data_IF_641080458059
#
_entry.id   IF_641080458059
#
_cell.length_a   1.000
_cell.length_b   1.000
_cell.length_c   1.000
_cell.angle_alpha   90.00
_cell.angle_beta   90.00
_cell.angle_gamma   90.00
#
_symmetry.space_group_name_H-M   'P 1'
#
loop_
_entity.id
_entity.type
_entity.pdbx_description
1 polymer ?
#
# COMPACT_ATOMS: atom_id res chain seq x y z
N UNK A 1 -1.49 -12.22 -7.14
CA UNK A 1 -0.82 -11.51 -6.52
C UNK A 1 0.72 -11.08 -7.26
N UNK A 2 1.51 -11.82 -7.43
CA UNK A 2 2.51 -11.87 -8.33
C UNK A 2 2.93 -11.04 -9.25
N UNK A 3 1.49 -11.42 -10.44
CA UNK A 3 1.38 -10.65 -11.31
C UNK A 3 1.20 -8.97 -11.57
N UNK A 4 0.32 -8.89 -10.66
CA UNK A 4 0.19 -7.28 -10.13
C UNK A 4 1.60 -6.68 -9.75
N UNK A 5 2.17 -7.14 -9.08
CA UNK A 5 3.56 -6.66 -8.69
C UNK A 5 4.55 -6.57 -9.47
N UNK A 6 4.71 -7.27 -10.27
CA UNK A 6 5.74 -7.55 -11.74
C UNK A 6 5.42 -6.95 -12.67
N UNK A 7 4.38 -6.16 -13.31
CA UNK A 7 3.63 -5.96 -14.07
C UNK A 7 4.32 -4.48 -14.32
N UNK A 8 5.08 -4.15 -15.45
CA UNK A 8 5.75 -3.32 -15.97
C UNK A 8 4.99 -1.99 -16.10
N UNK A 9 3.70 -2.03 -16.11
CA UNK A 9 2.99 -0.80 -16.90
C UNK A 9 1.58 -1.06 -16.29
N UNK A 10 0.91 -0.36 -15.03
CA UNK A 10 -0.12 -0.57 -14.75
C UNK A 10 -1.08 0.04 -15.80
N UNK A 11 -2.42 0.03 -16.15
CA UNK A 11 -3.39 0.27 -16.92
C UNK A 11 -4.04 0.95 -16.53
N UNK A 12 -4.27 1.21 -15.13
CA UNK A 12 -5.22 2.26 -14.12
C UNK A 12 -6.62 1.88 -14.17
N UNK A 13 -6.83 0.53 -14.22
CA UNK A 13 -7.76 -0.03 -14.34
C UNK A 13 -8.05 -0.82 -12.37
N UNK A 14 -8.49 -0.15 -11.57
CA UNK A 14 -8.51 -0.27 -10.55
C UNK A 14 -8.76 -2.17 -10.27
N UNK A 15 -9.32 -2.85 -11.37
CA UNK A 15 -9.24 -4.42 -11.32
C UNK A 15 -8.53 -5.13 -11.22
N UNK A 16 -7.27 -4.21 -11.61
CA UNK A 16 -6.31 -4.81 -11.58
C UNK A 16 -5.47 -5.24 -10.43
N UNK A 17 -5.87 -4.46 -9.65
CA UNK A 17 -5.06 -4.82 -8.07
C UNK A 17 -6.20 -5.97 -7.16
N UNK A 18 -5.54 -7.05 -6.78
CA UNK A 18 -6.84 -8.40 -6.22
C UNK A 18 -7.39 -7.74 -4.99
N UNK A 19 -8.57 -8.14 -5.07
CA UNK A 19 -9.67 -8.37 -3.87
C UNK A 19 -10.43 -6.60 -4.38
N UNK A 20 -9.95 -5.64 -5.53
CA UNK A 20 -10.86 -4.88 -5.71
C UNK A 20 -11.73 -5.25 -6.94
N UNK A 21 -13.04 -5.78 -6.61
CA UNK A 21 -13.76 -6.02 -7.52
C UNK A 21 -15.36 -5.04 -7.98
N UNK A 22 -15.91 -5.01 -8.72
CA UNK A 22 -17.32 -3.95 -9.18
C UNK A 22 -17.63 -2.86 -8.06
N UNK A 23 -17.85 -4.01 -6.81
CA UNK A 23 -18.39 -2.55 -5.50
C UNK A 23 -17.35 -1.61 -5.15
N UNK A 24 -16.46 -2.22 -5.06
CA UNK A 24 -15.24 -1.54 -4.15
C UNK A 24 -14.74 -0.57 -5.37
N UNK A 25 -14.65 -0.81 -7.03
CA UNK A 25 -14.65 0.40 -7.59
C UNK A 25 -16.18 1.49 -7.58
N UNK A 26 -16.62 1.29 -7.43
CA UNK A 26 -17.38 2.27 -7.18
C UNK A 26 -17.53 2.94 -6.03
N UNK A 27 -17.45 2.69 -5.28
CA UNK A 27 -16.84 3.01 -3.82
C UNK A 27 -15.40 4.05 -3.91
N UNK A 28 -13.96 3.67 -4.43
CA UNK A 28 -13.27 4.46 -4.60
C UNK A 28 -13.62 5.32 -5.56
N UNK A 29 -14.86 5.53 -6.60
CA UNK A 29 -14.64 6.49 -7.72
C UNK A 29 -15.52 7.82 -6.52
N UNK A 30 -16.46 7.61 -5.62
CA UNK A 30 -17.08 8.23 -4.80
C UNK A 30 -16.32 8.62 -3.68
N UNK A 31 -14.97 8.06 -3.58
CA UNK A 31 -13.51 9.02 -3.01
C UNK A 31 -12.35 10.10 -3.67
N UNK A 32 -12.75 9.48 -5.06
CA UNK A 32 -12.61 10.51 -6.35
C UNK A 32 -11.19 9.60 -6.54
N UNK A 33 -10.75 8.70 -6.27
CA UNK A 33 -10.06 7.70 -6.91
C UNK A 33 -10.56 6.83 -8.50
N UNK A 34 -10.43 7.43 -9.27
CA UNK A 34 -10.68 7.09 -10.32
C UNK A 34 -9.74 5.96 -10.97
N UNK A 35 -8.58 5.75 -10.39
CA UNK A 35 -7.50 4.99 -11.28
C UNK A 35 -6.89 4.13 -10.08
N UNK A 36 -6.12 3.34 -10.89
CA UNK A 36 -5.08 2.57 -10.05
C UNK A 36 -3.80 3.30 -9.15
N UNK A 37 -3.09 4.19 -10.41
CA UNK A 37 -2.39 5.36 -10.28
C UNK A 37 -2.60 6.10 -8.83
N UNK A 38 -4.08 6.67 -8.35
CA UNK A 38 -4.98 7.51 -7.71
C UNK A 38 -4.87 6.73 -6.36
N UNK A 39 -5.08 5.53 -6.61
CA UNK A 39 -4.87 4.09 -5.57
C UNK A 39 -3.33 4.35 -4.90
N UNK A 40 -2.59 4.21 -5.85
CA UNK A 40 -1.00 3.95 -5.13
C UNK A 40 -0.84 5.23 -4.26
N UNK A 41 -1.06 6.78 -4.90
CA UNK A 41 -0.80 7.87 -4.52
C UNK A 41 -1.21 8.01 -3.27
N UNK A 42 -2.92 7.52 -2.98
CA UNK A 42 -3.84 7.59 -2.01
C UNK A 42 -2.57 6.84 -0.68
N UNK A 43 -2.08 5.52 -1.05
CA UNK A 43 -1.43 5.02 0.19
C UNK A 43 0.20 5.72 0.63
N UNK A 44 0.79 6.13 -1.01
CA UNK A 44 2.05 6.84 -0.58
C UNK A 44 1.90 8.16 0.54
N UNK A 45 0.63 8.84 0.47
CA UNK A 45 0.45 9.87 1.04
C UNK A 45 -0.21 9.61 2.56
N UNK A 46 -0.63 8.53 2.77
CA UNK A 46 -0.65 7.84 4.53
C UNK A 46 0.97 7.59 4.97
N UNK A 47 1.55 7.49 4.02
CA UNK A 47 3.04 7.46 4.59
C UNK A 47 3.59 8.28 5.63
N UNK A 48 3.63 8.04 7.31
CA UNK A 48 4.12 9.07 8.08
C UNK A 48 5.52 8.11 8.07
N UNK A 49 6.26 9.50 7.96
CA UNK A 49 7.63 9.69 8.67
C UNK A 49 7.92 9.74 9.94
N UNK A 50 8.38 9.17 10.71
CA UNK A 50 8.91 9.36 11.73
C UNK A 50 9.94 10.79 11.72
N UNK A 51 10.05 11.48 12.70
CA UNK A 51 11.74 11.91 12.60
C UNK A 51 12.27 11.58 13.52
N UNK A 52 13.39 11.45 13.40
CA UNK A 52 14.65 10.96 14.48
C UNK A 52 14.63 12.29 15.32
N UNK A 53 15.71 12.09 16.32
CA UNK A 53 16.43 12.94 17.67
C UNK A 53 17.29 14.40 16.84
N UNK A 54 17.45 13.66 15.23
CA UNK A 54 18.05 15.18 15.00
C UNK A 54 17.20 15.74 13.66
N UNK A 55 15.78 15.56 14.01
CA UNK A 55 14.81 16.15 12.83
C UNK A 55 14.76 15.63 11.20
N UNK A 56 15.53 14.81 11.22
CA UNK A 56 15.72 13.71 9.91
C UNK A 56 14.31 12.53 9.51
N UNK A 57 13.81 12.82 8.66
CA UNK A 57 12.81 11.93 8.15
C UNK A 57 13.09 10.50 8.08
N UNK A 58 13.05 9.20 9.03
CA UNK A 58 13.29 8.24 9.09
C UNK A 58 12.25 7.44 8.19
N UNK A 59 12.70 6.00 8.22
CA UNK A 59 12.03 4.71 7.45
C UNK A 59 10.22 4.94 8.03
N UNK A 60 10.00 4.69 7.14
CA UNK A 60 8.61 4.72 6.80
C UNK A 60 8.07 3.47 7.61
N UNK A 61 6.90 3.33 8.42
CA UNK A 61 6.48 2.29 9.39
C UNK A 61 5.65 1.54 8.39
N UNK A 62 5.85 0.67 7.85
CA UNK A 62 4.99 -0.52 6.66
C UNK A 62 3.75 -1.04 7.70
N UNK A 63 3.69 -0.89 8.96
CA UNK A 63 2.62 -1.83 9.99
C UNK A 63 1.54 -0.81 9.65
N UNK A 64 2.40 0.65 10.62
CA UNK A 64 1.35 1.89 11.10
C UNK A 64 0.33 2.22 9.49
N UNK A 65 1.36 2.02 8.46
CA UNK A 65 0.73 2.68 7.02
C UNK A 65 -0.12 1.39 6.70
N UNK A 66 0.03 -0.15 6.74
CA UNK A 66 -0.55 -0.66 6.22
C UNK A 66 -2.63 -1.00 7.23
N UNK A 67 -2.37 -0.06 8.51
CA UNK A 67 -3.30 -0.24 8.90
C UNK A 67 -4.04 1.22 8.75
N UNK A 68 -3.42 1.95 8.85
CA UNK A 68 -4.46 3.23 7.95
C UNK A 68 -4.76 3.35 7.07
N UNK A 69 -4.12 2.18 5.94
CA UNK A 69 -4.77 2.26 4.37
C UNK A 69 -5.97 1.08 4.89
N UNK A 70 -5.76 0.76 5.67
CA UNK A 70 -7.04 -0.30 6.02
C UNK A 70 -8.14 0.22 6.92
N UNK A 71 -7.50 1.08 7.39
CA UNK A 71 -9.01 1.90 7.88
C UNK A 71 -9.50 2.79 6.81
N UNK A 72 -8.60 3.47 6.09
CA UNK A 72 -9.50 4.51 5.15
C UNK A 72 -9.91 3.43 3.88
N UNK A 73 -10.00 2.33 3.68
CA UNK A 73 -10.57 1.03 2.63
C UNK A 73 -12.04 1.12 3.54
N UNK A 74 -12.05 0.63 4.77
CA UNK A 74 -13.23 0.55 5.85
C UNK A 74 -14.15 1.57 5.90
N UNK A 75 -13.58 2.83 5.75
CA UNK A 75 -14.80 4.51 5.64
C UNK A 75 -14.77 4.39 4.54
N UNK A 76 -14.42 4.28 3.25
CA UNK A 76 -15.05 4.35 2.27
C UNK A 76 -16.27 3.45 2.22
N UNK A 77 -16.67 1.57 3.34
CA UNK A 77 -17.35 0.98 3.38
C UNK A 77 -16.80 -0.48 2.43
N UNK A 78 -15.65 -0.56 2.27
CA UNK A 78 -14.48 -1.30 1.71
C UNK A 78 -14.21 -2.32 2.94
N UNK A 79 -14.70 -3.42 3.52
CA UNK A 79 -14.53 -4.21 4.81
C UNK A 79 -14.15 -5.54 4.40
N UNK A 80 -13.97 -6.03 3.31
CA UNK A 80 -13.77 -7.32 2.69
C UNK A 80 -12.05 -7.28 1.99
N UNK A 81 -11.87 -8.51 1.23
CA UNK A 81 -10.30 -8.41 0.76
C UNK A 81 -9.08 -7.87 1.59
N UNK A 82 -8.93 -7.17 2.69
CA UNK A 82 -7.96 -6.47 3.57
C UNK A 82 -6.67 -6.95 2.64
N UNK A 83 -6.11 -8.46 3.62
CA UNK A 83 -4.95 -8.60 3.10
C UNK A 83 -4.46 -9.02 1.21
N UNK A 84 -5.57 -8.84 0.85
CA UNK A 84 -5.44 -8.95 -0.36
C UNK A 84 -5.46 -7.84 -0.89
N UNK A 85 -6.05 -6.78 -1.08
CA UNK A 85 -5.66 -5.36 -1.34
C UNK A 85 -4.47 -4.67 -0.73
N UNK A 86 -4.42 -4.97 0.32
CA UNK A 86 -3.17 -4.10 1.17
C UNK A 86 -1.74 -4.17 0.64
N UNK A 87 -1.96 -5.57 0.79
CA UNK A 87 -0.45 -6.64 0.46
C UNK A 87 -0.20 -6.32 -1.12
N UNK A 88 -1.19 -6.54 -1.93
CA UNK A 88 -1.01 -5.93 -3.14
C UNK A 88 -0.43 -4.56 -3.41
N UNK A 89 -1.23 -3.30 -2.66
CA UNK A 89 -0.51 -2.41 -3.45
C UNK A 89 0.34 -1.53 -2.12
N UNK A 90 0.85 -2.08 -1.43
CA UNK A 90 1.89 -2.28 -0.56
C UNK A 90 3.48 -2.87 -1.81
N UNK A 91 3.49 -3.97 -1.79
CA UNK A 91 3.83 -4.62 -2.54
C UNK A 91 4.43 -3.98 -3.99
N UNK A 92 3.37 -3.52 -4.50
CA UNK A 92 3.42 -2.30 -5.74
C UNK A 92 4.26 -1.19 -5.74
N UNK A 93 3.98 -0.77 -4.73
CA UNK A 93 4.89 0.71 -4.22
C UNK A 93 6.21 0.17 -3.90
N UNK A 94 6.35 -0.53 -2.65
CA UNK A 94 7.80 -0.84 -2.50
C UNK A 94 8.37 -1.55 -3.69
N UNK A 95 8.05 -2.07 -5.19
CA UNK A 95 8.68 -2.75 -6.01
C UNK A 95 8.99 -1.72 -7.04
N UNK A 96 8.23 -0.38 -6.69
CA UNK A 96 8.34 0.77 -7.26
C UNK A 96 8.92 1.43 -7.07
N UNK A 97 9.37 2.14 -5.65
CA UNK A 97 9.91 2.76 -4.40
C UNK A 97 10.93 1.65 -3.94
N UNK A 98 11.73 1.59 -3.88
CA UNK A 98 12.51 0.65 -2.76
C UNK A 98 12.66 1.14 -1.75
N UNK A 99 13.26 2.69 -1.39
CA UNK A 99 13.10 3.18 -0.61
C UNK A 99 11.92 3.82 0.48
N UNK A 100 10.84 3.04 -0.33
CA UNK A 100 9.33 3.16 0.64
C UNK A 100 9.13 1.72 1.41
N UNK A 101 10.50 1.04 1.21
CA UNK A 101 10.18 -0.24 2.20
C UNK A 101 12.04 -0.70 2.73
N UNK A 102 12.04 -0.70 3.65
CA UNK A 102 13.16 -1.32 4.39
C UNK A 102 13.53 -2.62 4.04
N UNK A 103 13.79 -3.55 3.39
CA UNK A 103 14.00 -4.69 3.34
C UNK A 103 14.71 -5.87 4.85
N UNK A 104 15.47 -5.17 5.47
CA UNK A 104 15.92 -5.23 6.30
C UNK A 104 15.61 -4.92 7.83
N UNK A 105 14.32 -5.18 7.63
CA UNK A 105 13.25 -4.91 9.17
C UNK A 105 13.33 -6.63 9.78
N UNK A 106 13.24 -7.64 8.68
CA UNK A 106 13.49 -8.93 8.91
C UNK A 106 14.69 -9.50 9.05
N UNK A 107 15.72 -8.94 8.89
CA UNK A 107 17.05 -9.37 8.30
C UNK A 107 17.65 -9.71 10.05
N UNK A 108 17.14 -8.54 10.81
CA UNK A 108 17.41 -8.69 12.67
C UNK A 108 16.93 -10.07 13.34
N UNK A 109 16.11 -10.54 12.18
CA UNK A 109 15.29 -11.98 13.38
C UNK A 109 15.71 -13.32 12.86
N UNK A 110 16.88 -13.06 12.20
CA UNK A 110 18.15 -13.95 11.45
C UNK A 110 19.46 -14.48 12.13
N UNK A 111 19.58 -13.33 13.18
CA UNK A 111 20.92 -13.59 14.40
C UNK A 111 21.03 -14.18 15.42
N UNK A 112 20.17 -14.91 15.98
CA UNK A 112 20.39 -15.85 16.62
C UNK A 112 20.87 -17.83 16.39
N UNK A 113 22.27 -17.42 16.50
CA UNK A 113 22.84 -18.75 16.72
C UNK A 113 23.64 -18.70 18.16
#
# INVERSE_FOLDING_TARGET
MEAFRTQASLTGDLKEVPGIGPSAVKKLKEEGIDNTYQLLGHYMKLAVTEEDENGENTKVDTYLLNQQFWEFLKTTGIASHRSAIVKAVCEKVASNYPAFHDANIYDDDDEED
#
